data_IF_952154282974
#
_entry.id   IF_952154282974
#
_cell.length_a   1.000
_cell.length_b   1.000
_cell.length_c   1.000
_cell.angle_alpha   90.00
_cell.angle_beta   90.00
_cell.angle_gamma   90.00
#
_symmetry.space_group_name_H-M   'P 1'
#
loop_
_entity.id
_entity.type
_entity.pdbx_description
1 polymer ?
#
# COMPACT_ATOMS: atom_id res chain seq x y z
N UNK A 1 21.31 0.07 48.40
CA UNK A 1 21.23 0.09 46.91
C UNK A 1 21.03 -0.77 46.32
N UNK A 2 21.24 -2.25 46.25
CA UNK A 2 21.10 -3.12 45.25
C UNK A 2 19.87 -3.50 45.44
N UNK A 3 18.94 -3.39 46.63
CA UNK A 3 17.45 -3.68 46.77
C UNK A 3 16.34 -2.63 45.93
N UNK A 4 17.21 -1.08 45.29
CA UNK A 4 16.48 -0.44 44.87
C UNK A 4 16.28 -0.96 43.31
N UNK A 5 17.65 -1.66 43.03
CA UNK A 5 17.79 -1.53 41.79
C UNK A 5 16.88 -2.94 41.33
N UNK A 6 16.99 -3.79 42.16
CA UNK A 6 16.07 -5.09 41.90
C UNK A 6 15.07 -4.75 41.83
N UNK A 7 14.38 -4.01 42.69
CA UNK A 7 12.77 -3.21 42.41
C UNK A 7 12.49 -2.64 40.86
N UNK A 8 13.43 -2.12 41.02
CA UNK A 8 13.30 -1.39 39.50
C UNK A 8 13.03 -2.19 38.09
N UNK A 9 14.33 -3.16 38.48
CA UNK A 9 14.40 -4.29 37.14
C UNK A 9 12.99 -5.20 36.97
N UNK A 10 12.74 -5.66 38.34
CA UNK A 10 11.40 -6.16 39.06
C UNK A 10 10.07 -5.77 37.86
N UNK A 11 9.95 -4.77 38.18
CA UNK A 11 8.95 -3.36 37.91
C UNK A 11 9.26 -3.28 36.11
N UNK A 12 10.24 -3.00 35.60
CA UNK A 12 10.31 -2.74 34.36
C UNK A 12 10.21 -4.52 33.66
N UNK A 13 10.88 -5.58 34.43
CA UNK A 13 10.36 -6.77 33.13
C UNK A 13 8.98 -7.06 33.51
N UNK A 14 8.33 -6.80 34.32
CA UNK A 14 6.78 -7.00 34.78
C UNK A 14 6.16 -6.15 33.78
N UNK A 15 6.49 -4.63 33.64
CA UNK A 15 5.63 -4.35 32.26
C UNK A 15 5.73 -4.57 31.05
N UNK A 16 7.29 -5.03 30.69
CA UNK A 16 7.53 -5.87 29.57
C UNK A 16 6.90 -7.29 29.33
N UNK A 17 6.92 -7.90 30.34
CA UNK A 17 5.60 -9.25 30.10
C UNK A 17 4.46 -9.10 29.92
N UNK A 18 3.64 -7.78 30.54
CA UNK A 18 2.11 -7.48 29.94
C UNK A 18 2.60 -7.20 28.35
N UNK A 19 3.59 -6.39 28.02
CA UNK A 19 3.25 -5.61 26.34
C UNK A 19 3.83 -7.25 25.55
N UNK A 20 4.26 -7.84 26.01
CA UNK A 20 4.57 -9.20 25.22
C UNK A 20 3.33 -9.89 24.36
N UNK A 21 2.05 -10.01 25.36
CA UNK A 21 0.94 -10.24 24.78
C UNK A 21 0.32 -9.29 23.78
N UNK A 22 0.63 -8.07 23.82
CA UNK A 22 0.34 -7.27 22.51
C UNK A 22 1.08 -7.08 21.23
N UNK A 23 2.02 -7.51 21.22
CA UNK A 23 3.40 -7.98 20.34
C UNK A 23 2.77 -8.23 18.92
N UNK A 24 1.44 -8.81 18.94
CA UNK A 24 0.53 -9.29 17.92
C UNK A 24 -0.22 -8.52 17.18
N UNK A 25 -0.72 -7.16 17.91
CA UNK A 25 -1.61 -6.27 17.77
C UNK A 25 -1.14 -5.47 16.81
N UNK A 26 0.28 -4.96 16.99
CA UNK A 26 0.53 -4.20 16.22
C UNK A 26 0.81 -4.74 15.14
N UNK A 27 1.15 -5.62 14.70
CA UNK A 27 1.05 -6.64 13.25
C UNK A 27 -0.41 -7.05 12.86
N UNK A 28 -1.75 -7.39 13.08
CA UNK A 28 -2.50 -7.37 12.97
C UNK A 28 -3.50 -6.06 12.70
N UNK A 29 -2.98 -4.78 13.50
CA UNK A 29 -3.37 -3.59 12.93
C UNK A 29 -3.13 -3.51 11.91
N UNK A 30 -2.21 -3.48 11.42
CA UNK A 30 -1.08 -3.06 9.79
C UNK A 30 -1.60 -3.69 8.56
N UNK A 31 -2.41 -5.93 8.82
CA UNK A 31 -2.96 -6.29 8.37
C UNK A 31 -4.37 -5.53 7.95
N UNK A 32 -4.84 -4.95 9.04
CA UNK A 32 -6.32 -4.80 8.84
C UNK A 32 -6.27 -3.30 8.03
N UNK A 33 -5.20 -2.35 8.36
CA UNK A 33 -5.32 -1.78 7.47
C UNK A 33 -5.42 -1.70 5.98
N UNK A 34 -3.97 -2.38 5.43
CA UNK A 34 -3.31 -2.94 4.71
C UNK A 34 -4.03 -3.52 3.17
N UNK A 35 -5.20 -4.73 4.05
CA UNK A 35 -5.99 -5.53 3.15
C UNK A 35 -6.83 -4.50 2.47
N UNK A 36 -7.59 -3.63 2.89
CA UNK A 36 -8.21 -2.94 1.76
C UNK A 36 -7.84 -2.21 0.70
N UNK A 37 -6.51 -1.40 1.16
CA UNK A 37 -5.93 -0.88 0.48
C UNK A 37 -5.67 -1.63 -0.75
N UNK A 38 -4.95 -3.01 -0.78
CA UNK A 38 -4.28 -3.60 -1.62
C UNK A 38 -5.57 -4.07 -2.72
N UNK A 39 -6.69 -4.41 -1.73
CA UNK A 39 -7.64 -4.80 -2.51
C UNK A 39 -8.53 -4.25 -2.96
N UNK A 40 -8.35 -3.11 -2.86
CA UNK A 40 -9.06 -2.29 -3.62
C UNK A 40 -8.20 -1.24 -5.15
N UNK A 41 -6.73 -1.45 -4.74
CA UNK A 41 -5.43 -0.83 -5.34
C UNK A 41 -5.74 -1.88 -6.56
N UNK A 42 -5.69 -3.50 -6.35
CA UNK A 42 -5.34 -4.85 -7.06
C UNK A 42 -7.03 -5.24 -7.72
N UNK A 43 -8.48 -4.46 -6.97
CA UNK A 43 -9.31 -4.99 -7.79
C UNK A 43 -9.71 -4.05 -9.35
N UNK A 44 -9.13 -2.49 -8.99
CA UNK A 44 -9.12 -1.22 -9.85
C UNK A 44 -8.75 -1.66 -11.40
N UNK A 45 -7.11 -2.48 -10.69
CA UNK A 45 -6.38 -2.65 -12.16
C UNK A 45 -6.58 -3.95 -12.95
N UNK A 46 -7.43 -4.91 -11.76
CA UNK A 46 -8.05 -6.02 -12.70
C UNK A 46 -9.31 -5.37 -13.17
N UNK A 47 -10.30 -4.66 -12.99
CA UNK A 47 -10.99 -4.55 -13.74
C UNK A 47 -10.61 -3.59 -15.45
N UNK A 48 -9.64 -3.04 -14.85
CA UNK A 48 -9.15 -1.86 -15.35
C UNK A 48 -7.87 -2.54 -16.12
N UNK A 49 -7.79 -4.04 -16.63
CA UNK A 49 -6.48 -4.49 -16.70
C UNK A 49 -6.14 -3.79 -18.28
N UNK A 50 -6.34 -3.99 -19.39
CA UNK A 50 -6.02 -2.89 -20.65
C UNK A 50 -5.64 -1.43 -20.30
N UNK A 51 -6.25 -1.09 -19.58
CA UNK A 51 -6.02 0.48 -19.19
C UNK A 51 -5.00 0.56 -18.66
N UNK A 52 -4.75 -0.81 -17.58
CA UNK A 52 -3.76 -0.49 -16.73
C UNK A 52 -2.01 -0.85 -17.41
N UNK A 53 -2.31 -1.41 -18.50
CA UNK A 53 -1.12 -2.17 -19.81
C UNK A 53 -0.81 -1.01 -20.37
N UNK A 54 -1.66 -0.21 -21.31
CA UNK A 54 -1.35 0.83 -21.83
C UNK A 54 -0.87 1.87 -21.32
N UNK A 55 -1.29 2.15 -19.62
CA UNK A 55 -1.04 3.15 -18.82
C UNK A 55 0.51 2.85 -18.73
N UNK A 56 0.48 1.42 -18.90
CA UNK A 56 2.30 0.77 -17.93
C UNK A 56 3.35 1.08 -18.86
N UNK A 57 2.61 1.04 -20.34
CA UNK A 57 3.26 1.01 -21.72
C UNK A 57 3.93 2.15 -22.46
N UNK A 58 2.99 3.60 -21.98
CA UNK A 58 3.29 4.56 -22.86
C UNK A 58 4.30 5.69 -22.54
N UNK A 59 4.98 5.89 -23.24
CA UNK A 59 5.92 6.91 -23.06
C UNK A 59 5.78 8.45 -22.82
N UNK A 60 4.53 9.05 -23.60
CA UNK A 60 3.68 10.03 -23.71
C UNK A 60 3.15 10.42 -22.23
N UNK A 61 2.10 9.93 -21.75
CA UNK A 61 1.38 10.09 -20.67
C UNK A 61 1.24 8.66 -19.58
N UNK A 62 2.35 7.77 -19.47
CA UNK A 62 2.39 6.52 -18.99
C UNK A 62 3.27 6.28 -18.21
N UNK A 63 4.21 5.21 -17.78
CA UNK A 63 5.11 4.85 -17.00
C UNK A 63 6.41 4.69 -17.87
N UNK A 64 6.29 4.00 -19.22
CA UNK A 64 7.04 4.14 -19.88
C UNK A 64 8.13 2.70 -19.45
N UNK A 65 7.50 1.68 -18.98
CA UNK A 65 7.75 0.57 -18.54
C UNK A 65 8.20 -0.61 -19.23
N UNK A 66 8.86 -1.38 -18.76
CA UNK A 66 9.70 -2.89 -20.04
C UNK A 66 8.25 -3.48 -19.76
N UNK A 67 7.97 -4.52 -20.43
CA UNK A 67 6.94 -5.38 -20.55
C UNK A 67 5.56 -5.26 -19.62
N UNK A 68 5.16 -4.46 -20.25
CA UNK A 68 3.74 -3.79 -19.41
C UNK A 68 2.77 -4.82 -19.41
N UNK A 69 2.60 -5.63 -19.96
CA UNK A 69 1.81 -6.54 -19.80
C UNK A 69 1.91 -7.79 -18.43
N UNK A 70 2.94 -7.84 -18.34
CA UNK A 70 3.81 -8.58 -17.46
C UNK A 70 3.97 -7.95 -16.23
N UNK A 71 4.27 -6.82 -16.69
CA UNK A 71 3.99 -6.20 -14.71
C UNK A 71 3.04 -5.32 -14.39
N UNK A 72 2.02 -5.59 -15.32
CA UNK A 72 0.45 -5.13 -15.28
C UNK A 72 -0.06 -6.47 -14.13
N UNK A 73 0.21 -7.84 -14.81
CA UNK A 73 -0.21 -8.86 -14.44
C UNK A 73 0.88 -9.28 -12.87
N UNK A 74 1.95 -9.78 -12.87
CA UNK A 74 2.13 -9.27 -11.61
C UNK A 74 1.93 -8.34 -10.59
N UNK A 75 1.65 -7.05 -10.95
CA UNK A 75 1.21 -5.86 -9.85
C UNK A 75 -0.14 -6.11 -9.62
N UNK A 76 -1.24 -6.62 -10.48
CA UNK A 76 -2.40 -7.10 -10.20
C UNK A 76 -2.73 -8.38 -9.11
N UNK A 77 -1.36 -9.47 -9.58
CA UNK A 77 -1.87 -10.58 -9.02
C UNK A 77 -0.90 -10.43 -7.71
N UNK A 78 0.18 -9.63 -7.42
CA UNK A 78 0.39 -9.66 -6.12
C UNK A 78 -0.39 -8.99 -5.00
N UNK A 79 -1.02 -7.40 -5.64
CA UNK A 79 -1.83 -6.86 -4.92
C UNK A 79 -3.67 -7.38 -4.47
N UNK A 80 -3.73 -8.16 -4.93
CA UNK A 80 -5.08 -8.97 -4.74
C UNK A 80 -4.53 -10.22 -4.28
N UNK A 81 -3.48 -11.26 -4.50
CA UNK A 81 -3.52 -12.05 -4.00
C UNK A 81 -2.95 -11.94 -2.62
N UNK A 82 -1.84 -11.15 -2.26
CA UNK A 82 -1.37 -10.34 -1.04
C UNK A 82 -2.24 -9.94 -0.15
N UNK A 83 -3.39 -9.13 -0.88
CA UNK A 83 -4.47 -8.90 0.18
C UNK A 83 -5.15 -10.34 0.77
N UNK A 84 -5.54 -11.10 -0.19
CA UNK A 84 -5.83 -12.60 0.52
C UNK A 84 -5.23 -13.13 1.50
N UNK A 85 -4.43 -13.16 0.89
CA UNK A 85 -3.37 -14.48 2.18
C UNK A 85 -2.80 -13.22 3.62
N UNK A 86 -2.76 -11.65 3.38
CA UNK A 86 -2.69 -11.31 4.56
C UNK A 86 -3.75 -10.66 5.14
N UNK A 87 -4.72 -10.73 4.80
CA UNK A 87 -6.61 -10.86 5.57
C UNK A 87 -6.23 -12.44 6.54
N UNK A 88 -6.03 -13.70 5.48
CA UNK A 88 -5.84 -14.99 6.04
C UNK A 88 -5.01 -15.15 6.79
N UNK A 89 -3.99 -13.86 7.08
CA UNK A 89 -2.95 -14.24 8.15
C UNK A 89 -1.88 -15.49 7.61
N UNK A 90 -2.06 -15.76 6.37
CA UNK A 90 -1.02 -17.03 6.07
C UNK A 90 0.09 -16.64 5.61
N UNK A 91 1.42 -17.22 5.41
CA UNK A 91 2.61 -16.53 4.90
C UNK A 91 2.92 -15.11 4.47
N UNK A 92 2.55 -14.06 5.39
CA UNK A 92 2.76 -12.87 5.78
C UNK A 92 4.21 -12.75 5.44
N UNK A 93 5.19 -13.05 5.95
CA UNK A 93 6.64 -13.03 5.76
C UNK A 93 6.75 -13.31 3.79
N UNK A 94 6.49 -14.05 3.44
CA UNK A 94 6.41 -14.72 1.62
C UNK A 94 5.70 -13.27 0.97
N UNK A 95 4.80 -12.75 1.20
CA UNK A 95 3.49 -12.10 0.50
C UNK A 95 3.91 -10.92 1.10
N UNK A 96 4.44 -10.30 2.13
CA UNK A 96 5.28 -8.89 2.07
C UNK A 96 6.36 -8.44 1.15
N UNK A 97 7.28 -9.71 0.44
CA UNK A 97 7.96 -9.35 -0.17
C UNK A 97 7.33 -8.73 -1.51
N UNK A 98 6.45 -9.35 -2.79
CA UNK A 98 5.78 -8.75 -3.77
C UNK A 98 4.99 -7.72 -3.52
N UNK A 99 4.80 -7.36 -2.41
CA UNK A 99 3.85 -6.16 -1.89
C UNK A 99 4.86 -5.21 -1.90
N UNK A 100 5.81 -5.27 -1.39
CA UNK A 100 6.97 -3.94 -1.20
C UNK A 100 7.14 -3.92 -2.75
N UNK A 101 8.19 -5.06 -3.67
CA UNK A 101 8.51 -4.46 -4.89
C UNK A 101 7.14 -3.40 -5.41
N UNK A 102 6.02 -4.10 -5.60
CA UNK A 102 5.00 -3.01 -6.12
C UNK A 102 4.99 -1.50 -5.41
N UNK A 103 5.21 -1.72 -4.45
CA UNK A 103 5.06 -0.23 -3.93
C UNK A 103 6.60 0.14 -3.86
N UNK A 104 7.37 -0.20 -3.80
CA UNK A 104 9.09 0.38 -4.16
C UNK A 104 8.34 1.18 -5.95
N UNK A 105 8.10 0.37 -6.65
CA UNK A 105 7.52 0.54 -8.58
C UNK A 105 7.25 1.73 -8.12
N UNK A 106 5.58 1.68 -7.65
CA UNK A 106 5.17 2.86 -7.78
C UNK A 106 5.20 4.09 -7.10
N UNK A 107 6.16 4.19 -5.78
CA UNK A 107 6.98 5.02 -5.33
C UNK A 107 7.86 5.77 -6.90
N UNK A 108 8.84 4.89 -7.33
CA UNK A 108 9.69 5.93 -7.87
C UNK A 108 9.35 6.14 -9.16
N UNK A 109 8.27 5.45 -9.50
CA UNK A 109 7.56 5.45 -11.10
C UNK A 109 6.47 6.82 -11.10
N UNK A 110 5.43 6.60 -10.12
CA UNK A 110 4.40 7.61 -9.71
C UNK A 110 4.76 8.79 -9.07
N UNK A 111 4.92 8.37 -7.71
CA UNK A 111 4.66 9.12 -7.09
C UNK A 111 5.86 10.14 -6.80
N UNK A 112 7.59 9.57 -7.05
CA UNK A 112 8.39 10.68 -6.67
C UNK A 112 8.58 11.46 -7.96
N UNK A 113 8.06 11.78 -9.37
CA UNK A 113 8.10 13.11 -9.95
C UNK A 113 6.69 13.74 -10.21
N UNK A 114 5.78 12.91 -9.41
CA UNK A 114 4.68 13.52 -9.50
C UNK A 114 3.59 14.17 -8.28
N UNK A 115 4.22 13.81 -6.92
CA UNK A 115 4.09 13.84 -5.62
C UNK A 115 3.37 12.90 -5.37
N UNK A 116 3.20 13.07 -4.00
CA UNK A 116 2.75 11.38 -2.83
C UNK A 116 1.00 11.49 -3.04
N UNK A 117 0.21 12.02 -3.61
CA UNK A 117 -1.66 12.51 -3.75
C UNK A 117 -1.59 12.44 -5.23
N UNK A 118 -0.33 12.46 -6.27
CA UNK A 118 -1.01 11.87 -7.38
C UNK A 118 -1.89 10.95 -8.12
N UNK A 119 -2.15 9.81 -7.36
CA UNK A 119 -3.46 9.13 -7.72
C UNK A 119 -4.04 9.40 -6.44
N UNK A 120 -4.31 9.90 -5.71
CA UNK A 120 -5.08 9.97 -4.60
C UNK A 120 -6.61 9.83 -5.27
N UNK A 121 -7.56 9.19 -4.58
CA UNK A 121 -9.23 9.48 -4.57
C UNK A 121 -9.41 11.07 -4.27
N UNK A 122 -9.88 11.38 -5.21
CA UNK A 122 -10.65 13.24 -4.38
C UNK A 122 -11.76 13.09 -3.39
N UNK A 123 -11.80 11.93 -2.99
CA UNK A 123 -13.25 11.08 -1.86
C UNK A 123 -11.90 10.43 -0.94
N UNK A 124 -10.57 10.47 -0.79
CA UNK A 124 -9.89 10.08 0.25
C UNK A 124 -9.85 10.93 0.90
N UNK A 125 -9.91 10.54 2.67
CA UNK A 125 -9.52 11.38 3.91
C UNK A 125 -8.01 12.29 3.47
N UNK A 126 -7.91 12.92 3.88
CA UNK A 126 -6.88 14.13 3.41
C UNK A 126 -6.47 14.56 2.19
N UNK A 127 -7.62 14.47 1.13
CA UNK A 127 -7.02 15.33 -0.65
C UNK A 127 -7.12 16.27 -0.65
N UNK A 128 -5.61 16.76 -0.77
CA UNK A 128 -5.49 18.00 -0.86
C UNK A 128 -5.82 18.90 -2.35
N UNK A 129 -5.58 20.33 -2.75
CA UNK A 129 -6.47 21.11 -3.74
C UNK A 129 -5.90 20.92 -5.19
N UNK A 130 -4.73 19.87 -4.86
CA UNK A 130 -4.27 19.26 -6.04
C UNK A 130 -5.29 18.37 -7.00
N UNK A 131 -5.33 17.16 -5.76
CA UNK A 131 -6.37 16.42 -6.18
C UNK A 131 -7.40 16.82 -6.19
N UNK A 132 -8.37 17.82 -6.19
CA UNK A 132 -9.49 18.04 -6.62
C UNK A 132 -9.66 18.95 -7.63
N UNK A 133 -8.11 19.48 -7.99
CA UNK A 133 -7.86 20.32 -9.28
C UNK A 133 -8.29 18.92 -10.13
N UNK A 134 -7.30 18.06 -10.02
CA UNK A 134 -7.31 16.92 -11.02
C UNK A 134 -8.76 16.03 -11.34
N UNK A 135 -9.60 15.48 -10.53
CA UNK A 135 -10.78 15.42 -10.58
C UNK A 135 -12.08 16.51 -11.12
N UNK A 136 -11.48 17.49 -11.09
CA UNK A 136 -12.42 18.48 -11.45
C UNK A 136 -11.88 18.84 -13.08
N UNK A 137 -10.66 18.40 -13.97
CA UNK A 137 -9.90 18.25 -15.34
C UNK A 137 -10.44 16.94 -15.60
N UNK A 138 -10.27 15.85 -15.15
CA UNK A 138 -10.86 14.95 -15.04
C UNK A 138 -12.43 14.76 -15.51
N UNK A 139 -13.56 15.05 -15.20
CA UNK A 139 -14.63 15.52 -15.22
C UNK A 139 -14.93 16.28 -16.38
N UNK A 140 -13.98 17.43 -16.73
CA UNK A 140 -14.08 17.90 -17.98
C UNK A 140 -13.67 17.49 -18.88
N UNK A 141 -12.37 16.57 -19.14
CA UNK A 141 -12.46 15.85 -20.04
C UNK A 141 -13.44 14.44 -20.42
N UNK A 142 -14.12 14.31 -19.47
CA UNK A 142 -15.41 13.92 -20.11
C UNK A 142 -16.38 14.30 -20.32
N UNK A 143 -16.94 15.67 -20.30
CA UNK A 143 -17.86 15.96 -21.12
C UNK A 143 -17.19 16.45 -22.31
N UNK A 144 -16.66 16.21 -22.69
CA UNK A 144 -15.76 16.59 -24.34
C UNK A 144 -16.46 15.10 -25.20
#
# INVERSE_FOLDING_TARGET
>A
MKYLINSVLHWYQQSLQYFRHLDGIAALALRIYLVPIFWMAGQNKLMHFNDTVAWFGNTDWGLDLPFPILMAGLATSAELGGAVLLALGLFTRLVSIPLIITMIVAILTVHLPNGWQAIADANAPFANAQVLASSEKLEKAREI
#
